data_IF_317311820493
#
_entry.id   IF_317311820493
#
_cell.length_a   1.000
_cell.length_b   1.000
_cell.length_c   1.000
_cell.angle_alpha   90.00
_cell.angle_beta   90.00
_cell.angle_gamma   90.00
#
_symmetry.space_group_name_H-M   'P 1'
#
loop_
_entity.id
_entity.type
_entity.pdbx_description
1 polymer ?
#
# COMPACT_ATOMS: atom_id res chain seq x y z
N UNK A 1 16.92 -10.41 -4.00
CA UNK A 1 16.00 -10.40 -3.20
C UNK A 1 15.16 -11.32 -4.49
N UNK A 2 13.85 -10.31 -5.13
CA UNK A 2 13.40 -10.78 -5.37
C UNK A 2 12.77 -12.57 -5.95
N UNK A 3 14.48 -12.46 -6.87
CA UNK A 3 14.17 -13.83 -7.56
C UNK A 3 14.68 -14.62 -6.49
N UNK A 4 15.61 -14.58 -5.14
CA UNK A 4 15.70 -15.10 -4.32
C UNK A 4 14.24 -15.69 -3.97
N UNK A 5 13.46 -14.69 -3.68
CA UNK A 5 11.73 -15.14 -3.05
C UNK A 5 11.60 -16.22 -4.05
N UNK A 6 11.49 -16.20 -4.88
CA UNK A 6 11.04 -16.69 -6.30
C UNK A 6 11.46 -17.91 -6.22
N UNK A 7 12.35 -18.22 -6.43
CA UNK A 7 13.25 -19.49 -5.77
C UNK A 7 13.05 -20.39 -5.33
N UNK A 8 12.19 -19.89 -3.78
CA UNK A 8 11.60 -20.42 -2.78
C UNK A 8 10.39 -21.31 -2.98
N UNK A 9 9.55 -20.79 -4.11
CA UNK A 9 8.19 -21.27 -4.84
C UNK A 9 8.77 -22.30 -5.62
N UNK A 10 10.09 -22.20 -5.98
CA UNK A 10 10.39 -23.82 -7.12
C UNK A 10 9.99 -24.67 -6.14
N UNK A 11 9.10 -25.58 -6.65
CA UNK A 11 9.19 -26.78 -5.88
C UNK A 11 7.62 -26.95 -5.12
N UNK A 12 6.95 -28.19 -5.22
CA UNK A 12 5.56 -28.38 -4.45
C UNK A 12 5.12 -28.23 -2.94
N UNK A 13 6.39 -27.68 -2.26
CA UNK A 13 6.10 -27.42 -0.52
C UNK A 13 5.66 -25.94 -0.80
N UNK A 14 6.07 -24.91 -1.06
CA UNK A 14 5.97 -23.64 -0.58
C UNK A 14 5.37 -23.29 -2.16
N UNK A 15 4.77 -21.86 -1.91
CA UNK A 15 3.67 -20.95 -2.56
C UNK A 15 4.08 -19.71 -2.10
N UNK A 16 4.36 -18.59 -3.38
CA UNK A 16 4.62 -17.46 -2.89
C UNK A 16 3.62 -16.57 -3.54
N UNK A 17 2.76 -15.52 -3.06
CA UNK A 17 1.77 -14.71 -3.18
C UNK A 17 2.63 -13.60 -3.50
N UNK A 18 2.52 -12.64 -4.28
CA UNK A 18 2.77 -11.49 -4.84
C UNK A 18 1.68 -10.41 -5.15
N UNK A 19 1.61 -9.62 -4.11
CA UNK A 19 0.65 -8.61 -4.35
C UNK A 19 1.37 -7.38 -5.13
N UNK A 20 0.77 -7.28 -6.02
CA UNK A 20 1.40 -6.14 -7.33
C UNK A 20 0.70 -5.40 -7.50
N UNK A 21 -0.60 -4.85 -6.65
CA UNK A 21 -1.42 -3.92 -6.73
C UNK A 21 -1.01 -2.49 -7.14
N UNK A 22 0.22 -2.02 -6.32
CA UNK A 22 1.27 -1.01 -6.38
C UNK A 22 2.54 -0.86 -7.62
N UNK A 23 2.46 -1.92 -8.63
CA UNK A 23 3.57 -2.01 -9.55
C UNK A 23 3.60 -0.86 -10.50
N UNK A 24 2.02 -0.35 -10.42
CA UNK A 24 2.98 1.10 -11.59
C UNK A 24 3.34 2.46 -11.02
N UNK A 25 3.58 2.35 -9.14
CA UNK A 25 4.11 3.47 -8.56
C UNK A 25 5.35 3.62 -8.77
N UNK A 26 5.80 2.71 -9.14
CA UNK A 26 7.73 3.08 -9.54
C UNK A 26 8.07 2.56 -10.66
N UNK A 27 9.22 3.35 -10.83
CA UNK A 27 9.78 3.14 -12.29
C UNK A 27 11.31 2.88 -12.17
N UNK A 28 12.00 2.24 -12.89
CA UNK A 28 10.38 1.07 -13.86
C UNK A 28 10.17 0.34 -13.01
N UNK A 29 9.16 0.07 -13.44
CA UNK A 29 7.49 -1.34 -13.26
C UNK A 29 8.34 -2.46 -13.20
N UNK A 30 8.48 -3.00 -11.66
CA UNK A 30 8.98 -4.99 -11.36
C UNK A 30 8.09 -5.21 -11.21
N UNK A 31 7.37 -6.51 -12.28
CA UNK A 31 6.57 -7.49 -11.69
C UNK A 31 7.51 -8.90 -11.18
N UNK A 32 7.35 -9.85 -10.64
CA UNK A 32 7.79 -11.10 -10.18
C UNK A 32 7.49 -11.90 -11.38
N UNK A 33 6.74 -12.25 -12.59
CA UNK A 33 6.88 -12.78 -14.26
C UNK A 33 8.39 -12.54 -14.51
N UNK A 34 8.82 -11.22 -14.62
CA UNK A 34 9.99 -10.97 -15.24
C UNK A 34 11.20 -12.35 -14.08
N UNK A 35 11.34 -12.77 -13.65
CA UNK A 35 11.94 -13.61 -12.76
C UNK A 35 11.62 -14.88 -12.53
N UNK A 36 10.76 -15.31 -13.36
CA UNK A 36 10.49 -16.69 -13.50
C UNK A 36 10.23 -17.49 -14.96
N UNK A 37 10.93 -18.66 -15.12
CA UNK A 37 11.00 -19.43 -16.22
C UNK A 37 10.69 -20.08 -16.45
N UNK A 38 9.73 -20.91 -16.08
CA UNK A 38 9.01 -21.76 -15.97
C UNK A 38 7.55 -21.49 -15.16
N UNK A 39 6.26 -20.89 -15.59
CA UNK A 39 5.50 -20.26 -14.72
C UNK A 39 4.34 -21.44 -14.39
N UNK A 40 4.67 -22.54 -15.41
CA UNK A 40 3.48 -23.39 -15.14
C UNK A 40 4.07 -24.95 -13.93
N UNK A 41 5.98 -24.43 -14.08
CA UNK A 41 6.15 -25.70 -12.79
C UNK A 41 6.60 -24.87 -11.89
N UNK A 42 5.98 -23.66 -11.45
CA UNK A 42 6.36 -22.95 -9.92
C UNK A 42 4.54 -22.39 -9.34
N UNK A 43 5.10 -22.45 -7.98
CA UNK A 43 4.02 -21.83 -7.20
C UNK A 43 3.77 -20.33 -6.82
N UNK A 44 3.67 -19.53 -7.64
CA UNK A 44 4.14 -18.03 -7.58
C UNK A 44 2.84 -17.95 -8.28
N UNK A 45 2.09 -16.70 -7.45
CA UNK A 45 0.75 -16.37 -7.70
C UNK A 45 1.41 -14.70 -7.81
N UNK A 46 0.83 -14.27 -8.76
CA UNK A 46 1.09 -12.86 -8.63
C UNK A 46 -0.35 -11.92 -9.09
N UNK A 47 -0.70 -11.05 -7.84
CA UNK A 47 -2.06 -10.36 -7.61
C UNK A 47 -2.02 -9.20 -8.41
N UNK A 48 -2.73 -8.87 -9.59
CA UNK A 48 -2.82 -7.14 -10.11
C UNK A 48 -4.56 -7.03 -9.92
N UNK A 49 -4.59 -5.60 -10.09
CA UNK A 49 -5.83 -5.19 -10.00
C UNK A 49 -5.94 -3.51 -10.46
N UNK A 50 -7.18 -3.01 -10.78
CA UNK A 50 -7.64 -2.40 -11.52
C UNK A 50 -7.70 -1.15 -10.34
N UNK A 51 -7.43 -1.14 -8.91
CA UNK A 51 -7.71 -0.50 -7.71
C UNK A 51 -7.31 0.85 -7.48
N UNK A 52 -5.81 0.37 -7.91
CA UNK A 52 -4.47 1.51 -7.46
C UNK A 52 -4.02 2.16 -8.93
N UNK A 53 -3.20 1.54 -9.54
CA UNK A 53 -2.53 2.05 -10.58
C UNK A 53 -3.02 2.54 -12.06
N UNK A 54 -4.90 2.19 -12.00
CA UNK A 54 -5.35 2.37 -13.06
C UNK A 54 -6.68 3.44 -12.66
N UNK A 55 -6.75 3.49 -11.17
CA UNK A 55 -7.53 4.25 -10.12
C UNK A 55 -8.87 4.13 -10.68
N UNK A 56 -9.45 2.88 -10.04
CA UNK A 56 -10.55 2.29 -10.62
C UNK A 56 -10.91 1.05 -9.22
N UNK A 57 -11.35 2.11 -8.31
CA UNK A 57 -11.29 1.11 -6.89
C UNK A 57 -12.82 0.86 -6.94
N UNK A 58 -13.76 1.20 -7.06
CA UNK A 58 -15.13 0.77 -7.52
C UNK A 58 -15.49 -0.40 -8.16
N UNK A 59 -14.80 -0.42 -9.14
CA UNK A 59 -15.34 -1.22 -10.15
C UNK A 59 -14.87 -2.94 -9.68
N UNK A 60 -14.14 -3.40 -8.19
CA UNK A 60 -13.73 -4.23 -7.53
C UNK A 60 -12.85 -5.46 -9.01
N UNK A 61 -12.50 -5.14 -9.81
CA UNK A 61 -11.75 -6.20 -10.40
C UNK A 61 -10.30 -6.34 -10.02
N UNK A 62 -9.65 -7.57 -9.88
CA UNK A 62 -8.02 -8.13 -9.96
C UNK A 62 -7.95 -9.24 -10.73
N UNK A 63 -7.04 -9.60 -10.50
CA UNK A 63 -6.18 -10.91 -11.72
C UNK A 63 -5.52 -11.33 -10.66
N UNK A 64 -5.22 -12.70 -10.98
CA UNK A 64 -3.46 -13.60 -10.85
C UNK A 64 -2.97 -14.61 -11.52
N UNK A 65 -2.00 -13.93 -11.70
CA UNK A 65 -1.10 -14.91 -12.67
C UNK A 65 -0.50 -16.27 -11.89
N UNK A 66 -0.62 -17.02 -12.26
CA UNK A 66 -0.13 -18.21 -12.21
C UNK A 66 -0.13 -19.58 -12.92
N UNK A 67 0.57 -20.56 -12.60
CA UNK A 67 0.34 -21.89 -13.18
C UNK A 67 -1.13 -22.13 -13.00
N UNK A 68 -1.11 -22.77 -14.81
CA UNK A 68 -2.25 -23.62 -15.70
C UNK A 68 -3.22 -24.32 -14.35
N UNK A 69 -2.14 -25.36 -13.00
CA UNK A 69 -2.98 -26.32 -12.09
C UNK A 69 -3.62 -25.23 -10.86
N UNK A 70 -2.78 -24.02 -10.61
CA UNK A 70 -2.92 -23.34 -9.73
C UNK A 70 -4.69 -22.22 -10.05
N UNK A 71 -4.44 -21.96 -11.30
CA UNK A 71 -5.65 -21.24 -11.83
C UNK A 71 -7.03 -22.04 -12.05
N UNK A 72 -7.03 -23.30 -12.41
CA UNK A 72 -8.29 -24.26 -12.26
C UNK A 72 -8.51 -24.50 -11.31
N UNK A 73 -7.34 -24.74 -9.80
CA UNK A 73 -8.12 -24.86 -8.46
C UNK A 73 -8.65 -23.41 -8.08
N UNK A 74 -7.77 -22.42 -7.92
CA UNK A 74 -8.59 -21.14 -7.81
C UNK A 74 -10.03 -20.76 -8.57
N UNK A 75 -9.97 -20.80 -9.63
CA UNK A 75 -11.25 -20.78 -10.54
C UNK A 75 -12.42 -21.57 -10.07
N UNK A 76 -12.39 -22.87 -9.37
CA UNK A 76 -13.07 -23.77 -9.08
C UNK A 76 -13.63 -23.72 -7.48
N UNK A 77 -12.49 -22.75 -7.04
CA UNK A 77 -13.08 -22.24 -5.63
C UNK A 77 -13.48 -21.14 -5.72
N UNK A 78 -13.44 -19.92 -6.68
CA UNK A 78 -14.07 -18.60 -6.77
C UNK A 78 -15.42 -19.10 -6.70
N UNK A 79 -15.47 -20.21 -8.11
CA UNK A 79 -17.01 -20.64 -8.54
C UNK A 79 -17.80 -21.19 -7.55
N UNK A 80 -17.29 -21.88 -6.68
CA UNK A 80 -18.21 -22.33 -5.85
C UNK A 80 -18.43 -21.66 -4.03
N UNK A 81 -17.66 -20.93 -3.93
CA UNK A 81 -17.27 -19.69 -2.63
C UNK A 81 -17.66 -18.25 -3.01
N UNK A 82 -17.18 -17.89 -4.13
CA UNK A 82 -18.10 -16.50 -4.81
C UNK A 82 -19.04 -16.13 -5.34
N UNK A 83 -18.96 -17.13 -6.45
CA UNK A 83 -19.85 -17.03 -7.56
C UNK A 83 -19.09 -16.73 -8.84
N UNK A 84 -19.29 -15.74 -9.34
CA UNK A 84 -18.65 -15.30 -11.27
C UNK A 84 -18.14 -13.70 -10.62
N UNK A 85 -17.66 -12.91 -11.13
CA UNK A 85 -17.17 -11.91 -11.13
C UNK A 85 -17.70 -10.67 -12.01
N UNK A 86 -18.41 -9.62 -11.37
CA UNK A 86 -19.03 -8.90 -12.31
C UNK A 86 -18.83 -8.53 -13.94
N UNK A 87 -19.60 -9.42 -14.34
CA UNK A 87 -19.10 -9.28 -16.24
C UNK A 87 -19.47 -7.96 -16.84
N UNK A 88 -20.07 -6.90 -16.15
CA UNK A 88 -20.18 -5.59 -16.58
C UNK A 88 -18.38 -4.76 -16.24
N UNK A 89 -18.32 -5.24 -15.31
CA UNK A 89 -16.89 -4.40 -14.72
C UNK A 89 -15.65 -5.43 -15.21
N UNK A 90 -15.62 -6.91 -15.42
CA UNK A 90 -14.71 -7.05 -16.75
C UNK A 90 -14.84 -6.10 -17.77
N UNK A 91 -15.43 -6.24 -18.48
CA UNK A 91 -15.87 -5.77 -19.62
C UNK A 91 -15.09 -3.98 -19.95
N UNK A 92 -15.53 -3.65 -18.75
CA UNK A 92 -14.67 -2.28 -18.36
C UNK A 92 -13.37 -2.49 -18.14
N UNK A 93 -13.12 -3.62 -17.57
CA UNK A 93 -11.20 -3.73 -16.69
C UNK A 93 -10.73 -4.22 -18.17
N UNK A 94 -11.15 -4.67 -19.15
CA UNK A 94 -10.41 -5.15 -19.96
C UNK A 94 -10.21 -3.91 -21.59
N UNK A 95 -11.21 -2.73 -21.17
CA UNK A 95 -10.54 -1.56 -21.77
C UNK A 95 -9.65 -0.27 -20.63
N UNK A 96 -10.00 -0.67 -19.74
CA UNK A 96 -8.53 -0.14 -18.84
C UNK A 96 -6.89 -0.97 -19.22
N UNK A 97 -7.11 -1.90 -19.40
CA UNK A 97 -6.39 -2.75 -19.45
C UNK A 97 -5.79 -2.50 -20.83
N UNK A 98 -6.35 -1.84 -21.73
CA UNK A 98 -5.44 -1.44 -23.41
C UNK A 98 -4.27 -0.72 -23.27
N UNK A 99 -2.74 -1.81 -23.50
CA UNK A 99 -2.24 -1.41 -23.39
C UNK A 99 -1.15 0.49 -23.73
N UNK A 100 -2.00 0.88 -24.62
CA UNK A 100 -2.02 2.27 -24.45
C UNK A 100 -2.57 2.89 -23.75
N UNK A 101 -3.42 2.59 -22.89
CA UNK A 101 -4.05 3.06 -21.63
C UNK A 101 -2.81 2.89 -20.43
N UNK A 102 -2.60 1.58 -20.36
CA UNK A 102 -1.78 1.46 -19.02
C UNK A 102 -0.41 1.78 -19.28
N UNK A 103 -0.01 2.10 -20.41
CA UNK A 103 1.34 2.79 -20.52
C UNK A 103 0.73 4.49 -20.23
N UNK A 104 0.00 5.32 -20.39
CA UNK A 104 -0.29 6.85 -20.21
C UNK A 104 -0.65 6.67 -18.31
N UNK A 105 -1.44 5.54 -18.24
CA UNK A 105 -1.69 5.38 -16.93
C UNK A 105 -0.35 5.35 -15.51
N UNK A 106 0.50 4.49 -16.25
CA UNK A 106 1.75 4.04 -15.78
C UNK A 106 2.86 5.52 -15.34
N UNK A 107 2.65 6.08 -16.93
CA UNK A 107 3.82 7.31 -16.28
C UNK A 107 2.81 8.52 -16.16
N UNK A 108 1.56 8.91 -15.74
CA UNK A 108 0.72 9.73 -14.94
C UNK A 108 1.24 9.34 -13.80
N UNK A 109 1.02 8.18 -13.27
CA UNK A 109 0.60 8.13 -11.77
C UNK A 109 1.77 7.82 -11.29
N UNK A 110 3.33 7.28 -11.61
CA UNK A 110 4.50 7.19 -11.67
C UNK A 110 4.85 9.13 -11.11
N UNK A 111 4.28 10.04 -11.99
CA UNK A 111 5.00 11.61 -11.96
C UNK A 111 4.59 12.01 -11.24
N UNK A 112 2.92 12.18 -10.56
CA UNK A 112 2.21 12.37 -9.55
C UNK A 112 2.87 12.32 -8.48
N UNK A 113 2.24 10.47 -8.36
CA UNK A 113 3.20 10.30 -6.84
C UNK A 113 3.99 10.49 -6.68
N UNK A 114 5.81 10.40 -7.41
CA UNK A 114 6.87 10.58 -7.30
C UNK A 114 6.91 12.32 -6.51
N UNK A 115 6.17 13.02 -7.20
CA UNK A 115 6.27 14.52 -6.63
C UNK A 115 5.38 14.94 -5.52
N UNK A 116 4.63 14.17 -5.57
CA UNK A 116 3.88 13.99 -3.86
C UNK A 116 4.66 13.55 -2.76
N UNK A 117 4.91 12.45 -3.21
CA UNK A 117 6.12 11.67 -2.35
C UNK A 117 6.90 12.52 -1.76
N UNK A 118 8.09 13.13 -2.60
CA UNK A 118 8.76 13.99 -2.34
C UNK A 118 8.57 15.31 -1.34
N UNK A 119 7.61 15.57 -1.67
CA UNK A 119 7.23 17.12 -0.97
C UNK A 119 6.72 16.60 0.76
N UNK A 120 5.92 15.53 0.78
CA UNK A 120 4.95 15.44 1.94
C UNK A 120 6.50 14.87 2.90
N UNK A 121 7.30 13.96 2.42
CA UNK A 121 8.62 13.56 2.93
C UNK A 121 9.42 14.59 3.27
N UNK A 122 9.68 15.78 2.37
CA UNK A 122 10.56 16.62 3.05
C UNK A 122 10.20 17.79 3.67
N UNK A 123 8.44 17.37 4.29
CA UNK A 123 7.83 18.44 4.86
C UNK A 123 7.87 17.75 5.82
N UNK A 124 7.84 16.71 6.40
CA UNK A 124 8.03 15.48 7.44
C UNK A 124 9.57 15.74 8.42
N UNK A 125 10.36 15.49 7.23
CA UNK A 125 11.43 15.84 7.65
C UNK A 125 12.01 16.99 8.18
N UNK A 126 11.59 17.93 7.58
CA UNK A 126 11.63 19.45 8.35
C UNK A 126 11.23 19.36 10.00
N UNK A 127 10.08 18.54 10.09
CA UNK A 127 9.09 18.80 11.14
C UNK A 127 10.36 17.72 12.31
N UNK A 128 11.07 17.23 11.75
CA UNK A 128 11.85 15.96 12.52
C UNK A 128 11.20 14.72 13.06
N UNK A 129 10.61 14.26 11.98
CA UNK A 129 10.16 13.21 12.08
C UNK A 129 10.61 11.97 11.57
N UNK A 130 10.54 10.68 11.82
CA UNK A 130 11.46 9.71 10.70
C UNK A 130 10.45 9.74 9.73
N UNK A 131 11.00 9.57 8.33
CA UNK A 131 10.32 9.10 7.35
C UNK A 131 10.98 7.69 6.85
N UNK A 132 10.41 6.93 6.75
CA UNK A 132 10.24 5.66 6.12
C UNK A 132 9.47 5.53 4.92
N UNK A 133 10.04 5.33 3.97
CA UNK A 133 9.31 5.44 2.40
C UNK A 133 10.26 4.78 1.08
N UNK A 134 9.72 3.81 0.98
CA UNK A 134 10.44 3.39 -0.15
C UNK A 134 10.13 4.41 -1.52
N UNK A 135 10.21 3.54 -2.71
CA UNK A 135 10.78 4.25 -4.17
C UNK A 135 8.98 4.54 -4.79
N UNK A 136 7.83 3.87 -3.98
CA UNK A 136 6.91 3.07 -4.45
C UNK A 136 5.35 3.58 -3.37
N UNK A 137 4.17 3.71 -3.98
CA UNK A 137 3.11 3.85 -3.49
C UNK A 137 2.93 5.01 -3.27
N UNK A 138 1.44 5.40 -2.46
CA UNK A 138 1.30 6.71 -2.13
C UNK A 138 0.98 6.99 -0.16
N UNK A 139 2.41 5.92 0.06
CA UNK A 139 2.17 5.88 1.66
C UNK A 139 3.48 6.62 2.23
N UNK A 140 3.53 7.48 3.30
CA UNK A 140 4.81 7.88 4.48
C UNK A 140 4.65 6.55 5.89
N UNK A 141 5.50 5.81 5.80
CA UNK A 141 5.21 5.59 7.10
C UNK A 141 6.21 6.27 8.19
N UNK A 142 5.88 6.74 9.24
CA UNK A 142 6.66 7.77 10.04
C UNK A 142 6.46 7.47 11.49
N UNK A 143 7.51 7.87 11.87
CA UNK A 143 7.92 7.64 13.08
C UNK A 143 8.19 9.18 14.36
N UNK A 144 7.24 9.30 15.08
CA UNK A 144 7.19 10.30 16.06
C UNK A 144 8.00 10.44 17.08
N UNK A 145 8.50 11.50 17.45
CA UNK A 145 9.52 11.32 18.92
C UNK A 145 9.34 10.54 20.01
N UNK A 146 10.67 10.44 20.82
CA UNK A 146 10.00 9.57 21.86
C UNK A 146 8.97 11.01 22.98
N UNK A 147 8.34 10.03 23.65
CA UNK A 147 7.04 10.42 24.64
C UNK A 147 6.13 10.62 23.57
N UNK A 148 5.54 10.50 21.90
CA UNK A 148 4.13 10.84 21.71
C UNK A 148 3.70 9.10 21.49
N UNK A 149 2.66 9.30 20.78
CA UNK A 149 2.25 8.13 20.35
C UNK A 149 1.30 8.67 19.01
N UNK A 150 1.10 7.63 18.27
CA UNK A 150 0.13 8.07 17.12
C UNK A 150 -0.80 8.23 17.00
N UNK A 151 -1.97 7.25 18.65
CA UNK A 151 -2.83 7.23 18.46
C UNK A 151 -3.19 8.43 19.82
N UNK A 152 -2.39 9.09 20.74
CA UNK A 152 -3.38 10.80 20.86
C UNK A 152 -2.97 11.65 19.69
N UNK A 153 -1.82 11.85 18.79
CA UNK A 153 -1.48 12.42 17.86
C UNK A 153 -3.06 12.08 16.81
N UNK A 154 -3.71 11.26 16.56
CA UNK A 154 -4.36 11.28 15.72
C UNK A 154 -6.26 11.81 16.22
N UNK A 155 -5.94 11.32 17.50
CA UNK A 155 -7.00 12.19 18.44
C UNK A 155 -6.77 13.89 18.16
N UNK A 156 -5.90 13.93 18.38
CA UNK A 156 -5.74 15.91 17.47
C UNK A 156 -6.12 16.02 16.43
N UNK A 157 -5.89 15.14 15.10
CA UNK A 157 -6.07 15.69 14.27
C UNK A 157 -7.20 15.75 14.00
N UNK A 158 -8.13 14.51 14.36
CA UNK A 158 -9.52 14.38 14.45
C UNK A 158 -10.14 15.42 14.66
N UNK A 159 -9.94 16.56 15.96
CA UNK A 159 -10.76 17.57 16.11
C UNK A 159 -10.72 18.26 14.49
N UNK A 160 -9.68 18.47 14.16
CA UNK A 160 -9.66 19.13 13.42
C UNK A 160 -9.59 18.85 11.67
N UNK A 161 -10.63 17.74 11.54
CA UNK A 161 -11.21 17.36 10.40
C UNK A 161 -10.20 16.03 9.83
N UNK A 162 -8.66 15.85 10.39
CA UNK A 162 -8.09 15.16 9.54
C UNK A 162 -7.86 13.86 10.22
N UNK A 163 -6.96 13.08 10.11
CA UNK A 163 -6.83 10.97 10.35
C UNK A 163 -5.54 10.82 9.44
N UNK A 164 -5.09 9.83 10.38
CA UNK A 164 -3.75 9.23 10.03
C UNK A 164 -4.07 7.93 10.70
N UNK A 165 -3.60 6.81 10.11
CA UNK A 165 -3.34 5.19 10.29
C UNK A 165 -2.44 5.11 11.31
N UNK A 166 -3.03 5.13 13.00
CA UNK A 166 -1.89 4.23 13.73
C UNK A 166 -1.28 2.93 13.05
N UNK A 167 -0.14 2.84 13.37
CA UNK A 167 0.75 1.76 13.28
C UNK A 167 0.21 0.67 14.06
N UNK A 168 -0.32 0.74 15.05
CA UNK A 168 -0.44 0.08 16.21
C UNK A 168 -1.78 -0.92 15.70
N UNK A 169 -2.58 -0.17 14.58
CA UNK A 169 -3.72 -0.74 13.66
C UNK A 169 -3.39 -1.83 12.77
N UNK A 170 -1.89 -1.81 12.11
CA UNK A 170 -1.06 -2.32 11.38
C UNK A 170 -0.46 -3.53 11.69
N UNK A 171 -0.56 -3.68 13.30
CA UNK A 171 0.22 -4.62 14.42
C UNK A 171 -0.44 -6.42 13.83
N UNK A 172 0.17 -7.17 13.33
CA UNK A 172 -0.43 -8.22 12.63
C UNK A 172 -0.62 -9.22 14.40
N UNK A 173 0.67 -9.06 15.09
CA UNK A 173 0.75 -10.03 16.43
C UNK A 173 -0.41 -9.36 17.44
N UNK A 174 -0.91 -8.34 17.67
CA UNK A 174 -1.41 -7.65 18.33
C UNK A 174 -2.79 -8.69 18.90
N UNK A 175 -3.75 -9.16 17.55
CA UNK A 175 -4.77 -10.09 17.03
C UNK A 175 -4.21 -11.22 17.85
N UNK A 176 -3.25 -11.74 18.11
CA UNK A 176 -2.89 -12.94 18.35
C UNK A 176 -2.37 -13.52 19.72
N UNK A 177 -1.73 -12.33 20.40
CA UNK A 177 -1.11 -11.98 21.52
C UNK A 177 -2.20 -12.72 22.60
N UNK A 178 -1.69 -13.71 22.87
CA UNK A 178 -3.13 -13.71 24.36
C UNK A 178 -2.42 -12.60 25.44
N UNK A 179 -1.15 -12.43 26.10
CA UNK A 179 -0.74 -11.09 26.98
C UNK A 179 -1.99 -10.20 27.03
N UNK A 180 -2.09 -10.09 28.05
CA UNK A 180 -2.70 -9.16 28.21
C UNK A 180 -2.25 -7.77 28.71
N UNK A 181 -0.75 -7.76 28.67
CA UNK A 181 0.51 -6.70 29.11
C UNK A 181 0.59 -6.60 27.40
N UNK A 182 0.44 -7.11 26.59
CA UNK A 182 1.23 -6.67 24.98
C UNK A 182 1.07 -5.58 24.71
N UNK A 183 1.81 -4.99 24.34
CA UNK A 183 2.24 -3.07 24.01
C UNK A 183 2.73 -3.60 22.76
N UNK A 184 2.02 -2.94 21.37
CA UNK A 184 2.36 -2.69 20.07
C UNK A 184 3.80 -2.07 20.17
N UNK A 185 4.52 -2.61 19.66
CA UNK A 185 6.49 -1.84 19.24
C UNK A 185 5.88 -0.18 18.48
N UNK A 186 4.95 -0.59 18.00
CA UNK A 186 4.75 0.73 16.78
C UNK A 186 3.86 1.99 17.30
N UNK A 187 3.76 2.01 18.56
CA UNK A 187 3.61 3.25 19.53
C UNK A 187 3.27 4.48 18.44
N UNK A 188 4.46 4.47 18.45
CA UNK A 188 4.95 5.99 17.80
C UNK A 188 4.84 5.97 16.26
N UNK A 189 4.78 5.30 15.70
CA UNK A 189 4.46 4.66 14.11
C UNK A 189 3.29 4.98 13.86
N UNK A 190 3.04 5.60 12.56
CA UNK A 190 1.88 5.58 11.94
C UNK A 190 2.13 5.63 10.60
N UNK A 191 0.86 5.72 9.34
CA UNK A 191 0.72 5.81 8.21
C UNK A 191 0.11 6.76 7.86
N UNK A 192 1.01 8.07 6.90
CA UNK A 192 0.85 8.93 6.38
C UNK A 192 0.40 8.73 4.88
N UNK A 193 -1.45 8.60 4.42
CA UNK A 193 -1.82 8.23 3.47
C UNK A 193 -1.73 9.84 2.10
N UNK A 194 -0.68 9.93 1.27
CA UNK A 194 -0.84 11.33 0.17
C UNK A 194 -1.60 11.03 -0.54
N UNK A 195 -2.33 9.82 -0.91
CA UNK A 195 -3.14 8.87 -2.27
C UNK A 195 -4.46 10.11 -2.72
N UNK A 196 -5.44 10.59 -1.52
CA UNK A 196 -6.12 11.18 -1.98
C UNK A 196 -6.61 12.87 -2.09
N UNK A 197 -4.97 12.90 -1.03
CA UNK A 197 -4.66 14.63 -1.51
C UNK A 197 -4.91 15.19 -2.44
N UNK A 198 -5.18 16.73 -2.66
CA UNK A 198 -4.96 17.12 -3.79
C UNK A 198 -3.68 18.54 -3.89
N UNK A 199 -3.08 17.99 -5.00
CA UNK A 199 -1.73 19.14 -5.02
C UNK A 199 -1.81 20.29 -4.51
N UNK A 200 -2.96 21.04 -4.49
CA UNK A 200 -3.58 22.39 -4.35
C UNK A 200 -3.51 22.73 -2.33
N UNK A 201 -3.66 21.42 -2.28
CA UNK A 201 -4.30 21.45 -0.37
C UNK A 201 -2.50 21.07 0.01
N UNK A 202 -1.86 20.49 -0.75
CA UNK A 202 -0.51 20.88 0.23
C UNK A 202 -0.59 21.57 1.64
N UNK A 203 -0.36 22.86 0.70
CA UNK A 203 0.05 24.00 2.22
C UNK A 203 -0.56 24.08 3.45
N UNK A 204 -1.47 23.66 3.07
CA UNK A 204 -2.87 23.66 4.12
C UNK A 204 -3.00 22.36 5.04
N UNK A 205 -2.26 21.51 4.10
CA UNK A 205 -2.52 20.03 4.66
C UNK A 205 -1.23 20.09 6.03
N UNK A 206 0.07 20.79 5.29
CA UNK A 206 1.01 20.55 5.99
C UNK A 206 1.20 21.90 7.01
N UNK A 207 0.57 22.74 7.00
CA UNK A 207 0.05 23.74 8.17
C UNK A 207 -0.74 23.26 9.18
N UNK A 208 -1.70 22.37 9.03
CA UNK A 208 -2.84 21.64 9.82
C UNK A 208 -2.06 20.91 10.56
N UNK A 209 -1.11 20.07 10.12
CA UNK A 209 -0.30 18.90 10.55
C UNK A 209 0.56 19.56 11.45
N UNK A 210 1.43 20.20 11.16
CA UNK A 210 2.67 20.66 12.24
C UNK A 210 1.86 21.62 13.32
N UNK A 211 1.06 22.59 12.98
CA UNK A 211 0.08 23.29 14.04
C UNK A 211 -0.18 22.51 15.05
N UNK A 212 -0.81 20.58 14.83
CA UNK A 212 -1.42 19.58 15.54
C UNK A 212 0.21 18.97 16.08
N UNK A 213 1.25 18.87 15.56
CA UNK A 213 2.50 18.11 15.89
C UNK A 213 2.60 19.23 16.77
N UNK A 214 3.46 20.55 16.89
CA UNK A 214 4.14 20.90 17.58
C UNK A 214 3.36 21.77 18.84
N UNK A 215 1.94 21.86 18.94
CA UNK A 215 1.24 21.99 19.89
C UNK A 215 1.51 20.45 21.08
N UNK A 216 1.00 19.03 20.38
CA UNK A 216 1.48 18.45 21.19
C UNK A 216 2.46 18.59 21.57
N UNK A 217 3.86 18.54 20.84
CA UNK A 217 5.14 18.37 21.06
C UNK A 217 5.22 18.82 22.38
N UNK A 218 4.82 20.65 22.25
CA UNK A 218 5.30 21.18 23.66
C UNK A 218 4.54 20.67 24.78
N UNK A 219 3.15 20.40 24.59
CA UNK A 219 2.91 19.46 25.96
C UNK A 219 3.46 18.59 27.05
N UNK A 220 4.41 17.83 25.99
CA UNK A 220 5.39 16.53 26.76
C UNK A 220 6.35 16.95 26.88
N UNK A 221 7.32 18.37 26.23
CA UNK A 221 8.21 18.77 26.86
C UNK A 221 8.43 19.73 28.02
N UNK A 222 6.78 20.16 28.45
CA UNK A 222 6.83 20.58 30.02
C UNK A 222 6.78 19.72 30.78
#
# INVERSE_FOLDING_TARGET
ELRDLIRLAEGPKNGILLDEAYEMFHSPSVSGIQFIEDLDNSNVFIAGACTKGLQSPGIRIGWIVSSKRNIETLSNFSSFGMGGVSHPSQHYAVKLLEPSRVEKARKAVEEHYNWQRGRYGEAFEEMGLGVYTGDGGFYHWLELPEGMTSSELNKRLFKHGAAILCATDCDMARPHSKDPSYESPYSRFFRFSFGPLLPETFDSDIELFRGVFDDYRKEIEL
#
